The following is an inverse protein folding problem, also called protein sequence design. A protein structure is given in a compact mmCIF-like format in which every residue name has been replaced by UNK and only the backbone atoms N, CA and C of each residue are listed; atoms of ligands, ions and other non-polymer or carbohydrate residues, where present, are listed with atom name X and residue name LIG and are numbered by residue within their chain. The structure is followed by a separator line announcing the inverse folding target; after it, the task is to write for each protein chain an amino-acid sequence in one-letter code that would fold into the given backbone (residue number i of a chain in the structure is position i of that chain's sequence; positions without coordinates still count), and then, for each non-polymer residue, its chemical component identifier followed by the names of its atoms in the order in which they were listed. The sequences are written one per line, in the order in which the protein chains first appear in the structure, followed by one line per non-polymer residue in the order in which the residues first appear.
data_IF_816256221596
#
_entry.id   IF_816256221596
#
_cell.length_a   1.000
_cell.length_b   1.000
_cell.length_c   1.000
_cell.angle_alpha   90.00
_cell.angle_beta   90.00
_cell.angle_gamma   90.00
#
_symmetry.space_group_name_H-M   'P 1'
#
loop_
_entity.id
_entity.type
_entity.pdbx_description
1 polymer ?
#
# COMPACT_ATOMS: atom_id res chain seq x y z
N UNK A 1 -29.42 25.35 5.65
CA UNK A 1 -28.41 23.86 5.76
C UNK A 1 -27.41 24.47 5.97
N UNK A 2 -26.22 24.84 6.80
CA UNK A 2 -24.73 24.94 6.44
C UNK A 2 -24.26 23.55 6.05
N UNK A 3 -23.39 23.78 5.23
CA UNK A 3 -22.60 22.87 4.65
C UNK A 3 -22.00 22.06 6.03
N UNK A 4 -21.91 20.63 6.10
CA UNK A 4 -21.16 20.00 7.00
C UNK A 4 -19.77 19.71 6.78
N UNK A 5 -18.83 20.94 7.09
CA UNK A 5 -17.42 21.02 6.55
C UNK A 5 -16.69 19.86 7.85
N UNK A 6 -16.77 18.59 6.40
CA UNK A 6 -16.00 17.22 6.70
C UNK A 6 -14.65 17.74 7.11
N UNK A 7 -13.95 17.25 8.16
CA UNK A 7 -12.84 17.74 8.73
C UNK A 7 -11.36 16.81 7.41
N UNK A 8 -10.73 17.48 7.01
CA UNK A 8 -9.92 16.90 6.35
C UNK A 8 -8.36 16.34 7.21
N UNK A 9 -8.08 15.10 6.74
CA UNK A 9 -8.51 14.06 6.43
C UNK A 9 -9.49 13.46 7.00
N UNK A 10 -10.30 13.24 6.25
CA UNK A 10 -11.64 12.55 6.49
C UNK A 10 -11.18 10.89 6.49
N UNK A 11 -10.17 10.31 5.64
CA UNK A 11 -9.28 9.09 6.22
C UNK A 11 -7.99 8.97 5.83
N UNK A 12 -7.38 8.44 6.17
CA UNK A 12 -6.12 7.67 5.62
C UNK A 12 -5.46 6.33 5.70
N UNK A 13 -4.85 6.08 4.75
CA UNK A 13 -4.41 4.57 4.41
C UNK A 13 -3.05 4.83 4.72
N UNK A 14 -2.47 3.74 5.24
CA UNK A 14 -0.98 3.41 5.04
C UNK A 14 -0.05 4.05 4.13
N UNK A 15 -0.17 3.84 3.14
CA UNK A 15 0.73 4.86 2.32
C UNK A 15 1.02 6.40 2.22
N UNK A 16 -0.92 6.91 2.35
CA UNK A 16 -0.86 8.62 2.65
C UNK A 16 -0.07 8.72 3.60
N UNK A 17 -0.33 8.16 4.96
CA UNK A 17 0.52 7.93 6.38
C UNK A 17 2.01 8.82 5.96
N UNK A 18 2.45 7.12 5.26
CA UNK A 18 3.65 7.24 4.86
C UNK A 18 4.47 7.99 3.95
N UNK A 19 3.25 8.71 2.93
CA UNK A 19 4.11 9.94 2.36
C UNK A 19 4.33 11.14 3.12
N UNK A 20 3.17 11.23 4.14
CA UNK A 20 3.33 12.40 5.03
C UNK A 20 4.18 12.45 5.97
N UNK A 21 5.06 11.50 7.00
CA UNK A 21 5.72 10.97 7.49
C UNK A 21 7.15 11.12 6.34
N UNK A 22 7.10 10.72 5.22
CA UNK A 22 8.36 11.03 4.51
C UNK A 22 8.58 12.52 4.19
N UNK A 23 7.61 13.21 3.77
CA UNK A 23 7.61 14.64 3.19
C UNK A 23 6.11 14.95 2.87
N UNK A 24 6.13 15.95 3.95
CA UNK A 24 3.93 16.50 3.85
C UNK A 24 4.19 17.58 2.37
N UNK A 25 4.88 17.73 1.67
CA UNK A 25 4.49 17.88 0.59
C UNK A 25 4.47 17.36 -0.73
N UNK A 26 5.26 15.85 -0.26
CA UNK A 26 5.38 14.39 -1.33
C UNK A 26 3.18 15.06 -0.77
N UNK A 27 3.03 14.26 0.03
CA UNK A 27 1.42 13.77 0.49
C UNK A 27 0.50 15.12 -0.01
N UNK A 28 0.79 16.29 -0.15
CA UNK A 28 -0.11 17.34 -0.94
C UNK A 28 0.47 16.97 -2.29
N UNK A 29 0.80 16.73 -3.03
CA UNK A 29 1.47 16.65 -3.99
C UNK A 29 0.21 15.14 -4.63
N UNK A 30 0.31 14.38 -4.31
CA UNK A 30 -0.82 13.10 -4.11
C UNK A 30 -2.01 13.20 -3.93
N UNK A 31 -2.18 13.34 -2.68
CA UNK A 31 -3.53 13.50 -1.75
C UNK A 31 -4.54 14.63 -2.00
N UNK A 32 -3.69 15.94 -2.34
CA UNK A 32 -4.54 17.12 -2.60
C UNK A 32 -4.20 17.30 -4.39
N UNK A 33 -3.25 18.10 -4.62
CA UNK A 33 -3.43 17.71 -6.09
C UNK A 33 -3.42 16.96 -6.85
N UNK A 34 -3.25 16.08 -6.37
CA UNK A 34 -3.18 14.63 -7.32
C UNK A 34 -2.33 14.86 -9.15
N UNK A 35 -1.37 14.86 -8.83
CA UNK A 35 -0.26 15.65 -9.60
C UNK A 35 -0.07 14.04 -10.12
N UNK A 36 0.01 14.08 -11.76
CA UNK A 36 0.05 12.68 -12.25
C UNK A 36 1.74 12.33 -11.85
N UNK A 37 2.42 11.03 -11.98
CA UNK A 37 3.08 10.11 -12.30
C UNK A 37 3.52 9.34 -12.49
N UNK A 38 4.42 9.11 -13.28
CA UNK A 38 5.14 8.21 -14.48
C UNK A 38 5.10 7.01 -13.88
N UNK A 39 4.72 5.87 -14.53
CA UNK A 39 4.40 4.54 -14.36
C UNK A 39 5.96 4.20 -13.42
N UNK A 40 6.39 3.67 -12.23
CA UNK A 40 7.64 3.25 -11.79
C UNK A 40 7.52 1.49 -12.10
N UNK A 41 8.94 1.31 -12.85
CA UNK A 41 8.86 0.15 -12.76
C UNK A 41 9.07 -0.88 -11.93
N UNK A 42 8.72 -0.71 -10.46
CA UNK A 42 8.90 -0.92 -9.40
C UNK A 42 7.71 -1.42 -8.67
N UNK A 43 6.13 -0.39 -9.13
CA UNK A 43 5.06 -0.41 -8.73
C UNK A 43 4.38 -1.08 -10.12
N UNK A 44 4.44 -0.86 -11.19
CA UNK A 44 3.95 -1.97 -11.89
C UNK A 44 4.29 -3.32 -11.92
N UNK A 45 5.50 -3.97 -11.42
CA UNK A 45 6.02 -5.46 -11.33
C UNK A 45 5.52 -5.56 -10.37
N UNK A 46 5.08 -4.53 -9.20
CA UNK A 46 4.51 -5.16 -7.89
C UNK A 46 3.36 -5.45 -8.09
N UNK A 47 1.98 -4.71 -8.61
CA UNK A 47 0.63 -4.86 -8.99
C UNK A 47 0.69 -6.33 -9.98
N UNK A 48 1.71 -6.55 -11.19
CA UNK A 48 1.64 -7.56 -11.56
C UNK A 48 1.78 -9.06 -10.92
N UNK A 49 2.13 -8.55 -9.99
CA UNK A 49 2.98 -9.98 -9.00
C UNK A 49 2.27 -10.16 -7.75
N UNK A 50 1.45 -9.34 -7.26
CA UNK A 50 0.62 -9.15 -6.37
C UNK A 50 -0.92 -9.81 -7.17
N UNK A 51 -1.41 -9.19 -8.48
CA UNK A 51 -2.45 -9.78 -9.41
C UNK A 51 -2.24 -11.33 -9.51
N UNK A 52 -1.29 -12.23 -9.58
CA UNK A 52 -1.17 -13.19 -9.80
C UNK A 52 -0.93 -13.71 -8.58
N UNK A 53 -0.73 -13.90 -7.96
CA UNK A 53 -0.74 -14.29 -6.19
C UNK A 53 -1.76 -14.44 -5.54
N UNK A 54 -2.77 -12.83 -6.04
CA UNK A 54 -4.08 -13.11 -5.59
C UNK A 54 -5.02 -14.07 -6.19
N UNK A 55 -4.90 -14.32 -7.89
CA UNK A 55 -5.49 -15.45 -8.65
C UNK A 55 -5.01 -16.78 -8.49
N UNK A 56 -3.58 -16.96 -8.31
CA UNK A 56 -3.51 -17.83 -7.87
C UNK A 56 -4.45 -18.89 -6.91
N UNK A 57 -5.11 -18.59 -6.09
CA UNK A 57 -5.94 -18.88 -4.84
C UNK A 57 -7.52 -19.03 -5.16
N UNK A 58 -7.57 -18.83 -6.60
CA UNK A 58 -8.60 -18.99 -7.52
C UNK A 58 -8.30 -20.44 -7.84
N UNK A 59 -7.16 -21.32 -8.18
CA UNK A 59 -7.07 -22.21 -8.29
C UNK A 59 -7.54 -23.52 -7.35
N UNK A 60 -7.58 -24.46 -7.87
CA UNK A 60 -7.49 -25.77 -6.89
C UNK A 60 -6.05 -26.20 -6.43
N UNK A 61 -6.01 -26.74 -4.97
CA UNK A 61 -5.27 -25.72 -4.45
C UNK A 61 -3.63 -27.21 -5.13
N UNK A 62 -4.05 -28.21 -5.82
CA UNK A 62 -3.04 -29.29 -6.56
C UNK A 62 -2.63 -28.22 -7.95
N UNK A 63 -3.06 -27.38 -8.32
CA UNK A 63 -2.90 -26.32 -9.76
C UNK A 63 -2.13 -25.38 -9.10
N UNK A 64 -1.86 -25.11 -7.88
CA UNK A 64 -1.62 -23.87 -7.54
C UNK A 64 0.72 -23.97 -7.33
N UNK A 65 1.08 -24.22 -8.93
CA UNK A 65 2.16 -24.74 -9.36
C UNK A 65 2.95 -23.17 -10.02
N UNK A 66 4.33 -23.12 -9.61
CA UNK A 66 5.34 -22.58 -10.12
C UNK A 66 5.09 -21.75 -11.73
N UNK A 67 4.49 -22.92 -12.63
CA UNK A 67 3.87 -22.23 -13.74
C UNK A 67 2.77 -21.66 -13.82
N UNK A 68 1.90 -22.15 -13.40
CA UNK A 68 0.23 -21.88 -12.88
C UNK A 68 0.12 -19.95 -13.05
N UNK A 69 1.26 -19.97 -11.64
CA UNK A 69 1.30 -18.81 -11.01
C UNK A 69 2.37 -17.62 -12.21
N UNK A 70 3.37 -18.32 -12.95
CA UNK A 70 3.89 -17.14 -14.52
C UNK A 70 2.79 -17.46 -15.53
N UNK A 71 1.64 -18.37 -15.29
CA UNK A 71 0.82 -17.98 -16.90
C UNK A 71 -0.04 -17.06 -16.37
N UNK A 72 -0.44 -16.69 -15.08
CA UNK A 72 -1.15 -15.62 -14.15
C UNK A 72 -0.33 -14.38 -14.68
N UNK A 73 0.93 -14.46 -14.35
CA UNK A 73 1.37 -12.88 -14.68
C UNK A 73 1.19 -12.49 -15.63
N UNK A 74 1.28 -13.52 -17.03
CA UNK A 74 0.98 -13.31 -18.43
C UNK A 74 -0.20 -12.82 -18.70
N UNK A 75 -1.28 -13.42 -17.91
CA UNK A 75 -2.33 -12.75 -18.36
C UNK A 75 -2.79 -11.51 -17.43
N UNK A 76 -2.21 -11.49 -16.81
CA UNK A 76 -2.09 -9.75 -15.82
C UNK A 76 -1.55 -8.83 -16.38
N UNK A 77 -0.85 -9.67 -17.38
CA UNK A 77 0.70 -8.03 -18.16
C UNK A 77 -0.43 -8.33 -19.46
N UNK A 78 -1.07 -9.00 -20.02
CA UNK A 78 -2.09 -8.96 -21.14
C UNK A 78 -2.99 -8.22 -20.92
N UNK A 79 -3.67 -8.27 -19.56
CA UNK A 79 -4.88 -7.00 -19.15
C UNK A 79 -4.02 -5.53 -18.94
N UNK A 80 -3.03 -5.44 -18.56
CA UNK A 80 -2.45 -4.29 -18.49
C UNK A 80 -1.86 -3.70 -19.67
N UNK A 81 -1.73 -4.92 -20.96
CA UNK A 81 -1.24 -3.89 -22.15
C UNK A 81 -2.88 -3.37 -22.43
N UNK A 82 -3.74 -4.03 -22.46
CA UNK A 82 -4.97 -3.71 -23.04
C UNK A 82 -5.79 -1.97 -22.39
N UNK A 83 -5.09 -1.71 -20.50
CA UNK A 83 -6.07 -0.79 -19.93
C UNK A 83 -5.09 0.16 -19.51
N UNK A 84 -4.07 -0.05 -19.62
CA UNK A 84 -2.98 0.75 -19.86
C UNK A 84 -1.55 0.73 -20.24
N UNK A 85 -1.31 0.72 -21.56
CA UNK A 85 -0.19 0.32 -22.52
C UNK A 85 1.39 1.15 -22.62
N UNK A 86 1.19 2.45 -21.69
CA UNK A 86 2.28 3.42 -21.25
C UNK A 86 2.76 2.19 -19.93
N UNK A 87 1.90 2.02 -19.02
CA UNK A 87 2.71 1.29 -17.61
C UNK A 87 3.22 -0.26 -18.30
N UNK A 88 2.27 -0.70 -19.10
CA UNK A 88 2.93 -2.48 -20.01
C UNK A 88 4.57 -2.08 -20.40
N UNK A 89 4.42 -1.29 -20.99
CA UNK A 89 6.13 -0.55 -22.05
C UNK A 89 6.94 -0.51 -20.63
N UNK A 90 6.46 -0.20 -19.54
CA UNK A 90 7.55 0.16 -18.63
C UNK A 90 8.18 -0.97 -17.93
N UNK A 91 7.51 -2.15 -17.97
CA UNK A 91 7.74 -3.31 -17.39
C UNK A 91 7.43 -4.82 -18.17
N UNK A 92 7.94 -4.51 -20.01
CA UNK A 92 7.57 -5.33 -20.60
C UNK A 92 8.61 -6.65 -21.15
N UNK A 93 9.83 -5.82 -20.53
CA UNK A 93 11.43 -6.78 -20.95
C UNK A 93 11.64 -7.42 -19.61
N UNK A 94 10.70 -7.22 -18.05
CA UNK A 94 10.67 -7.96 -17.15
C UNK A 94 9.99 -8.97 -17.08
N UNK A 95 8.44 -8.85 -17.59
CA UNK A 95 8.06 -10.20 -18.04
C UNK A 95 7.86 -10.83 -18.88
N UNK A 96 8.81 -10.77 -20.04
CA UNK A 96 9.60 -11.24 -21.09
C UNK A 96 10.54 -11.96 -20.51
N UNK A 97 11.40 -11.41 -19.28
CA UNK A 97 12.97 -11.87 -18.58
C UNK A 97 12.51 -13.00 -17.51
N UNK A 98 13.41 -12.40 -16.49
CA UNK A 98 13.74 -14.08 -15.64
C UNK A 98 13.42 -12.95 -14.22
N UNK A 99 12.86 -11.68 -14.18
CA UNK A 99 12.72 -10.72 -12.90
C UNK A 99 11.93 -11.42 -12.32
N UNK A 100 10.47 -11.01 -13.11
CA UNK A 100 9.33 -11.56 -12.14
C UNK A 100 9.21 -13.10 -12.30
N UNK A 101 9.76 -13.96 -12.96
CA UNK A 101 9.96 -15.35 -12.86
C UNK A 101 10.67 -15.67 -11.37
N UNK A 102 11.53 -15.01 -11.35
CA UNK A 102 12.51 -15.03 -10.31
C UNK A 102 12.01 -14.75 -8.88
N UNK A 103 10.87 -13.81 -8.92
CA UNK A 103 10.25 -13.41 -7.88
C UNK A 103 8.49 -14.32 -7.16
N UNK A 104 8.35 -14.80 -8.40
CA UNK A 104 7.80 -16.36 -8.31
C UNK A 104 8.21 -17.88 -7.79
N UNK A 105 9.32 -17.64 -8.06
CA UNK A 105 10.14 -18.87 -7.52
C UNK A 105 10.49 -18.67 -5.90
N UNK A 106 11.01 -17.09 -5.85
CA UNK A 106 11.32 -16.93 -4.18
C UNK A 106 9.98 -16.97 -3.29
N UNK A 107 8.32 -16.65 -4.07
CA UNK A 107 7.40 -16.94 -3.61
C UNK A 107 7.13 -18.74 -3.36
N UNK A 108 7.38 -19.65 -3.84
CA UNK A 108 7.22 -20.87 -3.65
C UNK A 108 8.48 -21.54 -3.00
N UNK A 109 9.74 -20.67 -2.94
CA UNK A 109 10.61 -20.83 -1.83
C UNK A 109 10.31 -20.84 -0.31
N UNK A 110 9.41 -19.55 -0.39
CA UNK A 110 8.72 -18.91 1.12
C UNK A 110 7.66 -20.00 1.80
N UNK A 111 6.84 -20.69 0.87
CA UNK A 111 5.62 -21.03 1.04
C UNK A 111 5.06 -21.94 0.21
N UNK A 112 4.45 -23.04 0.64
CA UNK A 112 3.81 -24.50 -0.29
C UNK A 112 2.16 -23.29 -0.41
N UNK A 113 1.42 -22.65 -1.41
CA UNK A 113 0.07 -22.30 -1.53
C UNK A 113 -0.97 -23.54 -1.08
N UNK A 114 0.08 -24.84 -1.67
CA UNK A 114 -0.94 -26.13 -2.14
C UNK A 114 -1.38 -26.39 -0.57
N UNK A 115 -0.66 -25.92 0.58
CA UNK A 115 -1.20 -26.42 1.72
C UNK A 115 -1.96 -25.63 2.42
N UNK A 116 -2.14 -24.12 1.95
CA UNK A 116 -2.80 -23.40 2.88
C UNK A 116 -4.70 -23.09 1.72
N UNK A 117 -5.48 -22.40 2.66
CA UNK A 117 -6.70 -21.61 2.08
C UNK A 117 -6.81 -20.12 2.16
N UNK A 118 -6.21 -18.86 1.65
CA UNK A 118 -6.87 -17.60 2.48
C UNK A 118 -8.30 -17.39 2.97
N UNK A 119 -8.10 -16.88 3.83
CA UNK A 119 -9.31 -16.45 4.38
C UNK A 119 -10.46 -15.67 3.47
N UNK A 120 -9.10 -14.39 3.31
CA UNK A 120 -9.40 -13.19 2.19
C UNK A 120 -8.11 -13.11 1.68
N UNK A 121 -8.74 -12.24 0.64
CA UNK A 121 -7.40 -11.84 -0.35
C UNK A 121 -7.67 -10.12 -0.98
N UNK A 122 -7.24 -9.39 -0.75
CA UNK A 122 -6.98 -8.03 -1.62
C UNK A 122 -8.22 -7.68 -0.73
N UNK A 123 -8.40 -7.59 0.81
CA UNK A 123 -9.58 -7.34 1.54
C UNK A 123 -9.63 -5.96 1.92
N UNK A 124 -10.56 -5.51 1.03
CA UNK A 124 -10.28 -3.91 1.80
C UNK A 124 -11.32 -4.12 3.38
N UNK A 125 -10.40 -3.22 3.68
CA UNK A 125 -10.59 -2.88 5.49
C UNK A 125 -10.65 -1.09 5.66
N UNK A 126 -11.63 -1.22 6.59
CA UNK A 126 -11.72 0.69 7.03
C UNK A 126 -12.59 0.50 8.66
N UNK A 127 -12.05 1.46 9.49
CA UNK A 127 -12.74 1.35 10.68
C UNK A 127 -12.79 2.87 10.91
N UNK A 128 -13.73 3.29 11.31
CA UNK A 128 -13.93 5.17 12.55
C UNK A 128 -13.21 5.22 13.39
N UNK A 129 -11.95 5.80 13.57
CA UNK A 129 -10.88 5.59 14.65
C UNK A 129 -11.34 7.01 15.34
N UNK A 130 -11.93 8.32 14.89
CA UNK A 130 -12.89 9.08 15.50
C UNK A 130 -13.87 9.95 14.99
N UNK A 131 -14.17 11.14 15.46
CA UNK A 131 -15.04 11.82 14.70
C UNK A 131 -15.18 12.23 13.23
N UNK A 132 -15.53 11.76 12.48
CA UNK A 132 -15.30 11.72 10.66
C UNK A 132 -14.01 11.45 10.22
N UNK A 133 -13.65 10.71 10.76
CA UNK A 133 -12.22 10.23 10.67
C UNK A 133 -12.26 8.50 10.42
N UNK A 134 -11.75 8.15 9.14
CA UNK A 134 -11.49 6.68 8.74
C UNK A 134 -10.40 6.14 8.52
N UNK A 135 -9.69 5.11 9.01
CA UNK A 135 -8.51 4.15 8.91
C UNK A 135 -8.87 3.50 7.95
N UNK A 136 -8.56 3.23 6.50
CA UNK A 136 -8.79 2.38 6.04
C UNK A 136 -7.56 1.65 4.82
N UNK A 137 -7.66 1.04 3.97
CA UNK A 137 -6.56 -0.16 3.20
C UNK A 137 -6.83 -1.37 2.91
N UNK A 138 -6.26 -2.02 1.81
CA UNK A 138 -6.32 -2.86 1.84
C UNK A 138 -5.32 -4.53 2.13
N UNK A 139 -6.01 -5.61 2.83
CA UNK A 139 -4.79 -6.43 2.90
C UNK A 139 -4.74 -7.32 1.76
N UNK A 140 -3.40 -7.52 1.78
CA UNK A 140 -3.14 -8.41 0.60
C UNK A 140 -3.73 -10.21 0.48
N UNK A 141 -3.51 -10.32 1.77
CA UNK A 141 -4.26 -11.61 2.22
C UNK A 141 -4.30 -11.95 3.75
N UNK A 142 -5.52 -12.50 4.47
CA UNK A 142 -5.32 -13.01 5.64
C UNK A 142 -5.65 -14.42 5.41
N UNK A 143 -5.05 -15.21 6.45
CA UNK A 143 -5.30 -16.30 7.10
C UNK A 143 -5.84 -16.75 8.06
N UNK A 144 -7.16 -18.12 8.31
CA UNK A 144 -7.12 -18.09 9.77
C UNK A 144 -6.89 -19.51 9.66
N UNK A 145 -6.24 -19.44 11.02
CA UNK A 145 -5.37 -21.27 11.53
C UNK A 145 -6.73 -21.88 11.60
N UNK A 146 -6.71 -23.37 11.87
CA UNK A 146 -7.87 -24.26 12.51
C UNK A 146 -8.35 -23.71 14.17
N UNK A 147 -7.32 -23.15 14.49
CA UNK A 147 -7.90 -22.58 16.04
C UNK A 147 -7.99 -21.08 15.90
N UNK A 148 -8.63 -20.91 15.18
CA UNK A 148 -9.37 -19.33 14.97
C UNK A 148 -8.32 -18.28 14.90
N UNK A 149 -6.73 -18.85 14.68
CA UNK A 149 -5.67 -16.80 14.59
C UNK A 149 -5.66 -16.37 13.62
N UNK A 150 -5.72 -15.16 13.70
CA UNK A 150 -5.70 -14.56 12.10
C UNK A 150 -3.89 -14.44 12.05
N UNK A 151 -3.98 -14.47 10.81
CA UNK A 151 -2.17 -13.85 9.96
C UNK A 151 -2.63 -12.88 8.99
N UNK A 152 -1.71 -11.80 8.95
CA UNK A 152 -2.37 -10.69 7.75
C UNK A 152 -0.94 -11.05 6.78
N UNK A 153 -0.77 -11.18 5.80
CA UNK A 153 0.65 -11.34 5.18
C UNK A 153 0.60 -10.07 4.12
N UNK A 154 1.50 -9.89 4.15
CA UNK A 154 1.79 -8.43 2.28
C UNK A 154 2.85 -8.78 1.90
N UNK A 155 2.78 -8.79 0.25
CA UNK A 155 4.15 -9.47 -0.49
C UNK A 155 4.58 -7.91 -0.63
N UNK A 156 6.16 -8.11 -0.98
CA UNK A 156 6.91 -6.45 -0.96
C UNK A 156 7.77 -7.74 -2.50
N UNK A 157 7.61 -7.19 -3.53
CA UNK A 157 8.84 -7.36 -4.96
C UNK A 157 10.25 -6.86 -4.27
N UNK A 158 10.45 -5.75 -3.60
CA UNK A 158 11.55 -5.45 -3.10
C UNK A 158 12.44 -6.63 -2.27
N UNK A 159 13.85 -5.49 -1.98
CA UNK A 159 14.57 -6.71 -0.96
C UNK A 159 13.66 -6.18 0.72
N UNK A 160 14.18 -6.95 1.30
CA UNK A 160 14.18 -6.64 2.66
C UNK A 160 14.71 -5.25 2.99
N UNK A 161 14.09 -4.32 4.21
CA UNK A 161 15.37 -3.44 4.44
C UNK A 161 16.13 -3.74 5.04
N UNK A 162 17.43 -2.89 5.49
CA UNK A 162 18.40 -3.45 6.34
C UNK A 162 18.08 -3.26 8.07
N UNK A 163 18.70 -3.89 8.80
CA UNK A 163 18.75 -3.86 10.40
C UNK A 163 18.94 -2.39 10.42
N UNK A 164 17.41 -1.94 11.06
CA UNK A 164 17.29 -0.49 11.46
C UNK A 164 16.14 0.05 10.96
N UNK A 165 15.78 -0.47 10.13
CA UNK A 165 14.56 0.05 8.76
C UNK A 165 13.22 -0.59 9.08
N UNK A 166 13.49 -1.84 9.70
CA UNK A 166 12.13 -2.60 10.00
C UNK A 166 10.68 -1.94 10.29
N UNK A 167 11.20 -1.38 11.52
CA UNK A 167 10.33 -0.23 12.28
C UNK A 167 9.24 0.35 10.90
N UNK A 168 10.22 1.03 10.26
CA UNK A 168 9.27 1.70 9.07
C UNK A 168 7.96 0.37 7.48
N UNK A 169 8.75 -0.68 8.02
CA UNK A 169 8.18 -1.70 7.22
C UNK A 169 7.25 -1.90 7.74
N UNK A 170 7.09 -2.39 8.97
CA UNK A 170 5.93 -2.56 9.79
C UNK A 170 5.17 -1.54 10.26
N UNK A 171 5.37 -0.56 9.81
CA UNK A 171 4.14 0.63 10.24
C UNK A 171 2.94 0.36 9.25
N UNK A 172 2.72 -0.37 8.45
CA UNK A 172 1.93 -0.97 7.61
C UNK A 172 1.13 -1.80 8.37
N UNK A 173 1.92 -2.93 8.21
CA UNK A 173 1.22 -4.16 8.82
C UNK A 173 0.48 -3.90 10.27
N UNK A 174 1.62 -2.85 11.54
CA UNK A 174 0.26 -2.56 12.31
C UNK A 174 -0.54 -1.89 12.23
N UNK A 175 -1.02 -1.13 11.20
CA UNK A 175 -1.99 -0.07 10.94
C UNK A 175 -3.10 -1.19 10.26
N UNK A 176 -3.13 -2.10 9.41
CA UNK A 176 -3.76 -3.30 8.77
C UNK A 176 -4.54 -4.19 10.23
N UNK A 177 -3.31 -4.39 10.79
CA UNK A 177 -3.64 -4.57 12.17
C UNK A 177 -4.61 -4.36 13.48
N UNK A 178 -4.25 -2.74 13.48
CA UNK A 178 -4.86 -2.04 13.80
C UNK A 178 -6.54 -1.69 13.29
N UNK A 179 -6.64 -1.46 12.22
CA UNK A 179 -7.98 -1.70 11.13
C UNK A 179 -8.74 -2.95 11.66
N UNK A 180 -7.92 -4.41 11.58
CA UNK A 180 -8.87 -5.30 11.72
C UNK A 180 -9.02 -5.86 13.03
N UNK A 181 -8.20 -5.41 14.21
CA UNK A 181 -8.70 -5.57 15.34
C UNK A 181 -9.84 -4.45 16.06
N UNK A 182 -10.18 -2.72 15.46
CA UNK A 182 -10.72 -2.29 16.01
C UNK A 182 -12.58 -2.77 15.09
N UNK A 183 -12.18 -3.53 13.56
CA UNK A 183 -12.99 -4.01 13.19
C UNK A 183 -13.81 -5.23 13.96
N UNK A 184 -12.68 -6.38 14.04
CA UNK A 184 -13.56 -7.74 14.21
C UNK A 184 -13.50 -7.79 16.16
N UNK A 185 -12.46 -7.24 17.03
CA UNK A 185 -12.27 -6.97 18.50
C UNK A 185 -11.22 -8.29 18.48
N UNK A 186 -10.48 -8.89 17.51
CA UNK A 186 -9.65 -9.75 17.89
C UNK A 186 -8.13 -9.16 17.45
N UNK A 187 -7.21 -9.35 18.23
CA UNK A 187 -5.86 -9.10 17.67
C UNK A 187 -5.53 -10.35 16.71
N UNK A 188 -4.88 -9.92 15.95
CA UNK A 188 -3.81 -11.04 14.79
C UNK A 188 -2.55 -11.41 15.36
N UNK A 189 -2.63 -12.73 15.27
CA UNK A 189 -1.68 -13.58 16.23
C UNK A 189 0.07 -13.32 16.00
N UNK A 190 -0.38 -12.93 14.03
CA UNK A 190 0.94 -12.62 13.39
C UNK A 190 0.48 -11.99 11.94
N UNK A 191 1.97 -10.85 11.81
CA UNK A 191 1.77 -10.24 10.66
C UNK A 191 3.11 -10.48 10.32
N UNK A 192 3.18 -10.98 8.33
CA UNK A 192 4.19 -10.97 7.81
C UNK A 192 3.96 -10.79 6.60
N UNK A 193 5.78 -10.00 6.43
CA UNK A 193 5.89 -9.73 5.21
C UNK A 193 6.69 -10.47 4.66
N UNK A 194 6.67 -10.55 3.15
CA UNK A 194 7.24 -11.67 2.47
C UNK A 194 7.99 -10.74 1.74
N UNK A 195 9.43 -10.78 1.78
CA UNK A 195 9.92 -10.06 0.46
C UNK A 195 10.75 -11.07 -0.62
N UNK A 196 10.03 -10.88 -2.22
CA UNK A 196 10.25 -11.82 -2.94
C UNK A 196 11.44 -11.56 -3.42
N UNK A 197 12.06 -10.29 -3.17
CA UNK A 197 13.20 -10.16 -3.73
C UNK A 197 14.40 -10.60 -3.27
N UNK A 198 14.58 -11.00 -2.37
CA UNK A 198 15.74 -11.72 -1.74
C UNK A 198 15.25 -12.95 -0.88
N UNK A 199 13.58 -13.22 -1.24
CA UNK A 199 13.31 -14.59 -0.15
C UNK A 199 13.38 -14.23 1.30
N UNK A 200 13.46 -13.15 2.18
CA UNK A 200 13.49 -13.43 3.45
C UNK A 200 11.96 -12.69 4.08
N UNK A 201 11.53 -13.55 5.14
CA UNK A 201 10.23 -13.07 6.02
C UNK A 201 10.64 -12.06 6.74
N UNK A 202 9.36 -11.29 7.33
CA UNK A 202 9.42 -10.34 8.54
C UNK A 202 8.46 -10.69 9.34
N UNK A 203 8.88 -10.88 10.58
CA UNK A 203 7.55 -11.51 11.24
C UNK A 203 7.12 -10.53 12.72
N UNK A 204 5.84 -9.98 12.83
CA UNK A 204 6.14 -9.80 13.82
C UNK A 204 4.86 -10.43 14.80
N UNK A 205 4.39 -10.60 15.79
CA UNK A 205 3.44 -10.89 16.96
C UNK A 205 2.67 -9.59 17.46
N UNK A 206 1.69 -8.88 17.01
CA UNK A 206 1.20 -7.64 17.61
C UNK A 206 0.86 -8.10 19.02
N UNK A 207 0.35 -7.31 20.41
CA UNK A 207 -0.25 -7.10 20.95
C UNK A 207 -1.10 -6.06 21.04
N UNK A 208 -2.38 -6.01 22.08
CA UNK A 208 -3.44 -4.68 22.25
C UNK A 208 -2.49 -3.15 22.60
N UNK A 209 -1.51 -3.55 23.29
CA UNK A 209 -0.32 -2.41 23.65
C UNK A 209 0.16 -1.89 22.39
N UNK A 210 0.65 -2.40 21.99
CA UNK A 210 1.20 -2.51 20.23
C UNK A 210 0.23 -1.46 19.60
N UNK A 211 -1.43 -2.28 19.10
CA UNK A 211 -2.28 -1.65 18.19
C UNK A 211 -2.48 0.08 19.11
N UNK A 212 -2.66 0.00 20.37
CA UNK A 212 -3.12 1.26 21.00
C UNK A 212 -2.43 2.03 20.64
N UNK A 213 -0.94 1.94 20.70
CA UNK A 213 0.27 3.09 20.18
C UNK A 213 0.28 3.18 19.11
N UNK A 214 0.26 2.58 18.42
CA UNK A 214 -0.23 2.38 16.56
C UNK A 214 -1.69 3.18 16.40
N UNK A 215 -2.64 3.16 16.82
CA UNK A 215 -3.90 3.87 16.77
C UNK A 215 -3.72 5.72 17.24
N UNK A 216 -2.94 6.01 18.62
CA UNK A 216 -1.97 6.90 19.17
C UNK A 216 -1.26 7.64 17.91
N UNK A 217 -0.68 6.77 17.04
CA UNK A 217 0.14 7.41 15.97
C UNK A 217 -0.80 8.08 14.80
N UNK A 218 -1.57 7.20 14.57
CA UNK A 218 -2.26 7.67 13.15
C UNK A 218 -3.46 8.09 13.84
N UNK A 219 -3.80 9.18 14.70
CA UNK A 219 -4.49 10.20 15.41
C UNK A 219 -3.33 11.03 15.11
N UNK A 220 -2.09 11.51 15.81
CA UNK A 220 -1.55 12.06 15.33
C UNK A 220 -0.89 12.37 14.35
N UNK A 221 -0.83 11.66 13.48
CA UNK A 221 -0.69 12.13 12.01
C UNK A 221 -1.97 12.92 11.45
N UNK A 222 -2.95 12.36 11.78
CA UNK A 222 -4.15 13.49 11.28
C UNK A 222 -3.98 14.56 11.51
N UNK A 223 -4.29 14.95 13.19
CA UNK A 223 -3.84 15.88 13.50
C UNK A 223 -2.43 16.76 12.90
N UNK A 224 -1.49 16.07 12.29
CA UNK A 224 -0.42 17.08 11.94
C UNK A 224 -1.51 17.39 10.15
N UNK A 225 -1.68 16.30 9.79
CA UNK A 225 -2.25 16.52 8.82
C UNK A 225 -3.14 17.91 8.41
N UNK A 226 -3.68 18.18 9.52
CA UNK A 226 -4.98 18.83 9.80
C UNK A 226 -4.31 20.06 10.42
N UNK A 227 -3.34 20.08 10.22
CA UNK A 227 -2.97 21.80 10.56
C UNK A 227 -1.97 22.13 10.01
N UNK A 228 -1.00 21.33 9.00
CA UNK A 228 -0.34 21.42 7.83
C UNK A 228 -1.90 21.99 6.70
N UNK A 229 -2.82 21.25 7.09
CA UNK A 229 -3.75 21.94 5.47
C UNK A 229 -4.41 22.88 5.91
N UNK A 230 -5.13 23.70 7.47
CA UNK A 230 -5.49 24.73 7.96
C UNK A 230 -4.40 25.76 7.72
N UNK A 231 -3.13 25.19 8.06
CA UNK A 231 -2.45 26.50 7.35
C UNK A 231 -1.93 26.80 6.18
N UNK A 232 -2.31 26.03 5.34
CA UNK A 232 -2.11 26.00 3.92
C UNK A 232 -0.33 25.28 3.80
N UNK A 233 -0.30 24.67 4.52
CA UNK A 233 1.74 25.05 4.72
C UNK A 233 2.05 23.39 4.65
N UNK A 234 2.61 22.75 3.57
CA UNK A 234 3.11 21.27 3.54
C UNK A 234 4.69 21.87 3.07
N UNK A 235 4.93 21.75 4.01
CA UNK A 235 7.20 22.23 3.89
C UNK A 235 7.69 20.65 3.10
N UNK A 236 8.53 21.16 2.32
CA UNK A 236 9.41 19.90 1.90
C UNK A 236 10.07 19.43 2.90
N UNK A 237 10.52 17.91 2.73
CA UNK A 237 11.25 17.06 3.81
C UNK A 237 12.53 16.45 3.27
N UNK A 238 13.94 17.12 2.85
CA UNK A 238 15.28 16.64 1.95
C UNK A 238 15.38 15.74 2.26
N UNK A 239 15.74 14.49 1.75
CA UNK A 239 16.13 13.11 2.31
C UNK A 239 16.91 12.44 1.12
N UNK A 240 17.23 11.44 1.44
CA UNK A 240 17.95 10.62 0.31
C UNK A 240 16.90 9.87 -0.86
N UNK A 241 15.64 9.92 0.11
CA UNK A 241 14.01 9.42 -1.38
C UNK A 241 14.37 10.70 -2.53
N UNK A 242 14.56 11.97 -2.54
CA UNK A 242 14.14 12.77 -3.10
C UNK A 242 15.02 12.66 -4.45
N UNK A 243 15.63 11.72 -4.79
CA UNK A 243 16.49 11.58 -5.68
C UNK A 243 15.98 10.67 -6.86
N UNK A 244 14.22 9.86 -5.75
CA UNK A 244 13.74 9.13 -6.70
C UNK A 244 12.22 9.96 -6.63
N UNK A 245 12.04 10.81 -6.06
CA UNK A 245 10.74 11.43 -6.05
C UNK A 245 10.21 12.21 -7.54
N UNK A 246 9.18 12.04 -8.02
CA UNK A 246 8.69 12.17 -9.14
C UNK A 246 8.45 13.57 -9.34
N UNK A 247 8.34 14.17 -8.11
CA UNK A 247 7.80 15.88 -8.30
C UNK A 247 9.44 16.61 -7.76
N UNK A 248 10.23 16.49 -8.15
CA UNK A 248 11.44 17.07 -7.52
C UNK A 248 11.65 18.36 -8.24
N UNK A 249 11.37 18.11 -9.69
CA UNK A 249 10.96 19.70 -10.20
C UNK A 249 10.59 20.59 -9.67
N UNK A 250 8.89 20.40 -9.06
CA UNK A 250 8.88 21.50 -8.48
C UNK A 250 8.85 21.58 -7.24
N UNK A 251 9.83 20.68 -6.63
CA UNK A 251 9.73 21.19 -5.11
C UNK A 251 10.89 22.81 -4.35
N UNK A 252 10.68 23.08 -3.65
CA UNK A 252 11.17 24.55 -3.50
C UNK A 252 12.61 24.02 -3.00
N UNK A 253 13.02 23.10 -2.39
CA UNK A 253 14.15 22.43 -1.53
C UNK A 253 15.37 22.58 -2.85
N UNK A 254 14.50 22.61 -4.13
CA UNK A 254 15.38 21.99 -5.02
C UNK A 254 15.20 23.10 -6.29
N UNK A 255 14.58 23.99 -6.21
CA UNK A 255 14.76 25.89 -7.00
C UNK A 255 13.64 25.38 -7.61
N UNK A 256 12.76 24.24 -7.37
CA UNK A 256 10.94 24.12 -7.94
C UNK A 256 10.06 25.30 -7.19
N UNK A 257 8.92 25.29 -8.36
CA UNK A 257 7.72 26.14 -7.59
C UNK A 257 6.61 25.03 -7.68
N UNK A 258 6.23 24.76 -6.78
CA UNK A 258 4.58 24.09 -6.51
C UNK A 258 3.72 24.68 -7.40
N UNK A 259 2.63 24.02 -7.17
CA UNK A 259 1.32 24.69 -8.22
C UNK A 259 0.33 25.12 -6.90
N UNK A 260 -0.37 26.74 -6.82
CA UNK A 260 -0.97 27.00 -6.48
C UNK A 260 -2.19 26.22 -5.69
N UNK A 261 -1.92 26.11 -4.22
CA UNK A 261 -2.75 25.05 -3.20
C UNK A 261 -4.50 25.09 -4.19
N UNK A 262 -4.67 24.14 -4.40
CA UNK A 262 -6.32 24.37 -4.70
C UNK A 262 -7.29 24.78 -3.38
N UNK A 263 -8.05 25.48 -4.10
CA UNK A 263 -9.63 25.52 -2.67
C UNK A 263 -10.08 24.45 -2.34
N UNK A 264 -9.79 24.49 -0.97
CA UNK A 264 -10.12 23.04 0.27
C UNK A 264 -11.54 22.79 -0.05
N UNK A 265 -12.69 23.26 -1.17
CA UNK A 265 -13.70 22.46 -0.97
C UNK A 265 -13.43 21.28 -2.67
N UNK A 266 -12.20 21.92 -3.34
CA UNK A 266 -12.04 21.46 -4.67
C UNK A 266 -10.93 20.01 -4.05
N UNK A 267 -10.57 19.64 -2.42
CA UNK A 267 -9.78 18.35 -2.55
C UNK A 267 -10.43 17.39 -1.97
N UNK A 268 -9.64 16.51 -2.18
CA UNK A 268 -10.76 15.22 -2.88
C UNK A 268 -11.31 15.00 -0.86
N UNK A 269 -12.51 14.62 -1.20
CA UNK A 269 -13.36 14.10 -0.02
C UNK A 269 -13.15 11.96 0.08
N UNK A 270 -13.25 11.95 0.80
CA UNK A 270 -12.97 10.06 1.45
C UNK A 270 -13.83 9.47 0.59
N UNK A 271 -14.61 9.94 -0.27
CA UNK A 271 -15.77 8.76 -0.78
C UNK A 271 -15.51 8.24 -2.11
N UNK A 272 -13.93 8.45 -2.83
CA UNK A 272 -13.77 8.41 -4.04
C UNK A 272 -12.52 7.02 -3.57
N UNK A 273 -12.76 6.30 -4.01
CA UNK A 273 -12.53 5.08 -4.32
C UNK A 273 -10.47 5.31 -5.06
N UNK A 274 -9.99 5.32 -4.61
CA UNK A 274 -9.06 5.12 -5.89
C UNK A 274 -9.01 3.54 -6.14
N UNK A 275 -9.54 3.10 -6.95
CA UNK A 275 -9.77 1.78 -7.53
C UNK A 275 -8.30 2.05 -8.47
N UNK A 276 -7.44 0.88 -8.67
CA UNK A 276 -6.50 1.28 -9.21
C UNK A 276 -6.88 1.17 -10.94
N UNK A 277 -8.24 1.56 -10.79
CA UNK A 277 -8.95 1.18 -12.48
C UNK A 277 -9.58 2.25 -12.94
N UNK A 278 -9.61 3.51 -12.30
CA UNK A 278 -10.14 5.03 -12.80
C UNK A 278 -9.09 5.79 -12.79
N UNK A 279 -8.39 5.46 -13.93
CA UNK A 279 -7.48 6.46 -14.90
C UNK A 279 -8.37 6.27 -16.24
N UNK A 280 -9.34 6.38 -16.84
CA UNK A 280 -10.17 6.66 -17.91
C UNK A 280 -11.40 7.70 -17.77
N UNK A 281 -10.64 8.84 -18.16
CA UNK A 281 -11.29 9.57 -19.16
C UNK A 281 -10.54 10.87 -19.96
#
# INVERSE_FOLDING_TARGET
MSPVVVPFPSSLSPSRASDFMTCPLLFRFRSIDRLPEEPSLAAVRGSLVHRALETLYDLPARERTPQAATDLVERAFAELERDSPESADVVRDQVAGVEVGALIDAYFGLEDPRRLEPHARELGVSVQLADAFEARGFIDRVDLSPDGQIRIVDYKTGRSPGAGFESKAMFQMRFYALVWWRMTGDVPALLQLMYLGNGEVLRYEPDAADLTSTERKVLALRDAIARAADAGEFDPSPSRLCDWCSHRALCPAWGGTPPPLPPREEWPTSSARVDPEETDE
#
